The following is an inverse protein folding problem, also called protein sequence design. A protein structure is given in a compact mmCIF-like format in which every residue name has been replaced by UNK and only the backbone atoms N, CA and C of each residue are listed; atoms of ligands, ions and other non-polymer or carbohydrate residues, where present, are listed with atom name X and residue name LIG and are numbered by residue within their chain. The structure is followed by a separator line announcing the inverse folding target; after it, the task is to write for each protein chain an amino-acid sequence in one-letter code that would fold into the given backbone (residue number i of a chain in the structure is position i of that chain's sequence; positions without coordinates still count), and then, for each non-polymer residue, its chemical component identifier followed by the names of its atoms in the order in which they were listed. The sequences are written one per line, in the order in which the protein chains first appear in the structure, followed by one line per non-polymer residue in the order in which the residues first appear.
data_IF_409927789563
#
_entry.id   IF_409927789563
#
_cell.length_a   1.000
_cell.length_b   1.000
_cell.length_c   1.000
_cell.angle_alpha   90.00
_cell.angle_beta   90.00
_cell.angle_gamma   90.00
#
_symmetry.space_group_name_H-M   'P 1'
#
loop_
_entity.id
_entity.type
_entity.pdbx_description
1 polymer ?
#
# COMPACT_ATOMS: atom_id res chain seq x y z
N UNK A 1 11.02 16.04 -27.04
CA UNK A 1 10.77 16.18 -26.06
C UNK A 1 9.70 14.99 -25.48
N UNK A 2 10.33 13.77 -24.77
CA UNK A 2 9.39 13.19 -24.56
C UNK A 2 8.80 14.13 -23.63
N UNK A 3 7.32 13.70 -23.13
CA UNK A 3 6.68 14.02 -21.77
C UNK A 3 7.03 13.00 -20.55
N UNK A 4 7.50 13.96 -19.77
CA UNK A 4 7.72 13.09 -18.56
C UNK A 4 6.37 12.25 -17.65
N UNK A 5 6.64 11.57 -18.30
CA UNK A 5 5.40 10.48 -17.40
C UNK A 5 5.17 10.86 -15.93
N UNK A 6 3.97 11.05 -15.82
CA UNK A 6 4.39 11.14 -13.53
C UNK A 6 4.70 9.85 -13.49
N UNK A 7 5.61 10.04 -12.20
CA UNK A 7 5.80 8.83 -11.79
C UNK A 7 4.98 7.87 -11.05
N UNK A 8 5.06 6.30 -11.16
CA UNK A 8 4.42 5.84 -10.79
C UNK A 8 3.94 5.23 -9.30
N UNK A 9 3.20 5.57 -9.03
CA UNK A 9 2.89 6.14 -7.40
C UNK A 9 2.28 5.01 -6.50
N UNK A 10 2.86 4.32 -5.56
CA UNK A 10 2.83 3.36 -4.73
C UNK A 10 2.42 3.94 -3.36
N UNK A 11 1.13 3.40 -3.06
CA UNK A 11 1.05 3.78 -1.71
C UNK A 11 1.63 2.82 -0.75
N UNK A 12 2.34 3.22 0.76
CA UNK A 12 3.15 2.10 1.37
C UNK A 12 3.40 2.69 2.59
N UNK A 13 2.72 2.15 3.84
CA UNK A 13 3.40 2.48 4.88
C UNK A 13 4.07 1.39 5.76
N UNK A 14 5.60 1.53 6.29
CA UNK A 14 5.69 0.14 7.33
C UNK A 14 4.46 -0.10 8.44
N UNK A 15 3.82 0.65 8.41
CA UNK A 15 2.75 0.44 9.62
C UNK A 15 1.47 -0.66 9.24
N UNK A 16 1.79 -1.05 7.79
CA UNK A 16 0.56 -1.62 7.38
C UNK A 16 1.20 -2.93 7.83
N UNK A 17 2.31 -3.86 8.30
CA UNK A 17 3.08 -4.72 8.87
C UNK A 17 2.64 -5.14 10.13
N UNK A 18 2.21 -4.04 10.86
CA UNK A 18 1.27 -4.08 11.95
C UNK A 18 0.14 -4.81 12.05
N UNK A 19 -0.30 -5.12 10.84
CA UNK A 19 -1.71 -6.35 10.97
C UNK A 19 -1.69 -7.20 11.39
N UNK A 20 -1.83 -7.48 12.59
CA UNK A 20 -2.26 -8.58 13.12
C UNK A 20 -3.31 -9.38 13.26
N UNK A 21 -3.81 -9.96 12.64
CA UNK A 21 -4.97 -11.27 11.85
C UNK A 21 -4.85 -12.97 12.95
N UNK A 22 -4.27 -12.84 13.83
CA UNK A 22 -4.17 -14.07 15.30
C UNK A 22 -3.62 -15.42 14.77
N UNK A 23 -2.82 -16.56 15.02
CA UNK A 23 -2.23 -17.63 14.79
C UNK A 23 -3.17 -18.02 13.96
N UNK A 24 -2.52 -18.88 12.98
CA UNK A 24 -3.47 -20.06 11.86
C UNK A 24 -3.86 -19.28 11.17
N UNK A 25 -4.38 -17.82 10.95
CA UNK A 25 -4.59 -17.18 9.74
C UNK A 25 -3.74 -16.83 8.66
N UNK A 26 -4.96 -17.38 7.55
CA UNK A 26 -4.08 -17.49 6.14
C UNK A 26 -3.43 -15.74 5.52
N UNK A 27 -3.90 -15.07 6.23
CA UNK A 27 -3.40 -13.66 5.55
C UNK A 27 -1.83 -13.54 6.49
N UNK A 28 -1.17 -12.95 5.89
CA UNK A 28 0.27 -12.93 6.56
C UNK A 28 1.20 -11.07 5.87
N UNK A 29 1.26 -10.62 6.71
CA UNK A 29 1.81 -9.57 6.62
C UNK A 29 3.42 -9.68 5.59
N UNK A 30 4.29 -11.20 6.16
CA UNK A 30 5.08 -11.71 4.80
C UNK A 30 4.53 -11.34 3.56
N UNK A 31 3.48 -11.56 3.14
CA UNK A 31 3.50 -11.50 1.94
C UNK A 31 3.64 -10.09 1.38
N UNK A 32 3.47 -9.22 2.54
CA UNK A 32 3.65 -7.92 1.67
C UNK A 32 5.10 -7.30 1.64
N UNK A 33 6.15 -7.66 2.84
CA UNK A 33 7.04 -7.68 2.63
C UNK A 33 7.85 -8.29 1.62
N UNK A 34 7.19 -9.55 0.81
CA UNK A 34 7.79 -10.10 -0.30
C UNK A 34 7.45 -9.15 -1.42
N UNK A 35 6.47 -8.52 -1.78
CA UNK A 35 6.00 -7.48 -2.42
C UNK A 35 7.06 -6.46 -2.63
N UNK A 36 6.55 -5.80 -1.45
CA UNK A 36 7.60 -4.43 -1.78
C UNK A 36 9.19 -4.74 -1.52
N UNK A 37 9.38 -5.98 -1.42
CA UNK A 37 11.37 -6.83 -1.82
C UNK A 37 11.56 -6.57 -3.08
N UNK A 38 11.00 -7.17 -4.18
CA UNK A 38 10.65 -7.58 -4.66
C UNK A 38 10.78 -6.36 -6.15
N UNK A 39 9.34 -5.50 -5.54
CA UNK A 39 9.65 -4.07 -6.48
C UNK A 39 10.98 -3.29 -6.16
N UNK A 40 11.34 -3.28 -5.11
CA UNK A 40 12.45 -2.24 -4.33
C UNK A 40 13.67 -2.85 -5.38
N UNK A 41 13.83 -4.31 -5.78
CA UNK A 41 14.88 -4.64 -6.77
C UNK A 41 14.66 -4.61 -7.91
N UNK A 42 13.24 -4.63 -8.40
CA UNK A 42 13.37 -4.67 -9.63
C UNK A 42 14.32 -3.65 -10.56
N UNK A 43 14.17 -3.98 -11.85
CA UNK A 43 15.35 -2.90 -13.02
C UNK A 43 13.53 -1.65 -12.84
N UNK A 44 12.39 -1.83 -12.73
CA UNK A 44 12.24 -0.49 -12.68
C UNK A 44 12.17 0.48 -11.56
N UNK A 45 12.22 -0.10 -10.37
CA UNK A 45 12.37 0.10 -9.13
C UNK A 45 12.64 1.67 -8.66
N UNK A 46 13.29 2.07 -9.67
CA UNK A 46 13.56 3.68 -9.70
C UNK A 46 12.67 4.35 -10.43
N UNK A 47 11.74 3.92 -10.83
CA UNK A 47 10.30 4.61 -11.19
C UNK A 47 8.98 4.91 -10.76
N UNK A 48 9.37 3.84 -9.29
CA UNK A 48 8.12 3.98 -8.55
C UNK A 48 8.58 5.15 -7.54
N UNK A 49 7.14 5.85 -6.95
CA UNK A 49 7.06 6.84 -6.20
C UNK A 49 6.26 6.28 -5.13
N UNK A 50 7.43 5.80 -4.27
CA UNK A 50 6.44 5.80 -2.84
C UNK A 50 6.16 6.88 -1.82
N UNK A 51 4.54 6.50 -1.34
CA UNK A 51 3.87 7.73 -0.93
C UNK A 51 3.37 7.21 0.41
N UNK A 52 3.26 7.98 1.56
CA UNK A 52 2.67 7.63 2.63
C UNK A 52 0.92 7.56 2.70
N UNK A 53 0.77 6.78 3.34
CA UNK A 53 -1.20 7.37 2.98
C UNK A 53 -1.47 8.77 3.85
N UNK A 54 -2.17 9.60 3.33
CA UNK A 54 -2.71 10.46 3.73
C UNK A 54 -3.17 10.44 5.14
N UNK A 55 -3.18 11.21 6.32
CA UNK A 55 -4.11 11.37 7.05
C UNK A 55 -5.68 12.02 7.03
N UNK A 56 -6.79 10.98 7.28
CA UNK A 56 -7.66 11.61 6.38
C UNK A 56 -9.10 10.87 7.14
N UNK A 57 -10.00 11.70 7.42
CA UNK A 57 -11.33 10.78 8.33
C UNK A 57 -11.59 9.85 6.91
N UNK A 58 -11.83 8.19 7.39
CA UNK A 58 -12.19 7.59 6.13
C UNK A 58 -14.13 7.18 6.55
N UNK A 59 -14.20 7.16 7.11
CA UNK A 59 -15.95 7.35 7.58
C UNK A 59 -16.89 7.56 6.34
N UNK A 60 -16.76 8.91 6.10
CA UNK A 60 -17.54 9.54 4.79
C UNK A 60 -17.66 8.45 3.42
N UNK A 61 -16.08 7.74 3.28
CA UNK A 61 -15.88 7.10 1.93
C UNK A 61 -16.67 5.50 2.81
N UNK A 62 -16.38 4.95 3.61
CA UNK A 62 -16.71 4.05 4.21
C UNK A 62 -18.24 3.30 4.03
N UNK A 63 -19.20 4.83 4.44
CA UNK A 63 -20.69 4.37 4.99
C UNK A 63 -20.92 4.94 3.42
N UNK A 64 -20.37 5.50 2.02
CA UNK A 64 -20.56 5.23 0.78
C UNK A 64 -20.83 4.32 0.39
N UNK A 65 -20.42 2.89 0.96
CA UNK A 65 -20.68 1.60 0.66
C UNK A 65 -21.11 0.59 1.79
N UNK A 66 -21.16 1.08 3.03
CA UNK A 66 -21.56 0.15 4.14
C UNK A 66 -22.70 1.00 4.76
N UNK A 67 -23.52 0.24 5.26
CA UNK A 67 -24.08 0.69 6.46
C UNK A 67 -23.26 1.37 8.16
N UNK A 68 -23.52 2.20 8.60
CA UNK A 68 -22.98 2.53 9.90
C UNK A 68 -23.50 1.56 10.73
N UNK A 69 -22.23 1.02 11.58
CA UNK A 69 -22.37 0.39 12.63
C UNK A 69 -22.92 0.54 13.88
#
# INVERSE_FOLDING_TARGET
MIPTTAPFRIIYSDRFLDHDTGPGHPENAGRLTAVVTALKAHAMGNQLEWVEPCDRNPLDWINAVHDPA
#
